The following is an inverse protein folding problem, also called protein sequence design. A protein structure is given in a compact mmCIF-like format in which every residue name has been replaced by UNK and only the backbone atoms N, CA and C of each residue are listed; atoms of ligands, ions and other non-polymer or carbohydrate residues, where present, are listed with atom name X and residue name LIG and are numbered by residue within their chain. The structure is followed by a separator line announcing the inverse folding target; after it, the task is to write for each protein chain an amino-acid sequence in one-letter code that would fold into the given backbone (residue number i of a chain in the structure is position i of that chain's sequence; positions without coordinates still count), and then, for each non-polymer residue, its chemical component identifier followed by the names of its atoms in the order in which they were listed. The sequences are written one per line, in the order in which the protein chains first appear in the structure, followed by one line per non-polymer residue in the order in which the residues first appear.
data_IF_249282408982
#
_entry.id   IF_249282408982
#
_cell.length_a   1.000
_cell.length_b   1.000
_cell.length_c   1.000
_cell.angle_alpha   90.00
_cell.angle_beta   90.00
_cell.angle_gamma   90.00
#
_symmetry.space_group_name_H-M   'P 1'
#
loop_
_entity.id
_entity.type
_entity.pdbx_description
1 polymer ?
#
# COMPACT_ATOMS: atom_id res chain seq x y z
N UNK A 1 -7.97 -13.11 7.98
CA UNK A 1 -9.07 -12.89 6.55
C UNK A 1 -8.81 -11.24 6.42
N UNK A 2 -8.27 -10.53 7.50
CA UNK A 2 -7.93 -9.28 7.06
C UNK A 2 -6.83 -8.63 6.25
N UNK A 3 -5.23 -9.33 6.37
CA UNK A 3 -4.93 -9.28 6.40
C UNK A 3 -4.81 -9.49 4.59
N UNK A 4 -5.32 -10.59 4.38
CA UNK A 4 -5.17 -10.69 2.52
C UNK A 4 -6.07 -9.67 2.34
N UNK A 5 -7.35 -9.35 2.50
CA UNK A 5 -7.87 -8.11 1.98
C UNK A 5 -7.04 -7.04 1.67
N UNK A 6 -6.27 -6.29 2.93
CA UNK A 6 -5.20 -5.43 3.03
C UNK A 6 -3.87 -5.52 1.96
N UNK A 7 -3.80 -6.69 1.52
CA UNK A 7 -2.21 -7.12 0.50
C UNK A 7 -2.75 -7.24 -0.89
N UNK A 8 -4.66 -7.33 -1.09
CA UNK A 8 -5.08 -7.69 -2.38
C UNK A 8 -5.63 -5.35 -2.75
N UNK A 9 -5.72 -5.30 -1.68
CA UNK A 9 -6.38 -3.66 -1.74
C UNK A 9 -4.80 -2.94 -2.12
N UNK A 10 -3.85 -3.14 -1.44
CA UNK A 10 -2.48 -2.79 -1.99
C UNK A 10 -2.22 -3.07 -3.35
N UNK A 11 -2.16 -4.49 -3.80
CA UNK A 11 -2.03 -4.52 -5.50
C UNK A 11 -2.80 -3.93 -5.92
N UNK A 12 -3.67 -4.03 -5.92
CA UNK A 12 -4.67 -3.36 -6.74
C UNK A 12 -4.27 -1.54 -7.12
N UNK A 13 -4.30 -1.06 -5.63
CA UNK A 13 -4.64 0.76 -5.78
C UNK A 13 -3.18 1.04 -5.70
N UNK A 14 -2.59 0.62 -4.80
CA UNK A 14 -0.96 1.57 -4.35
C UNK A 14 0.06 0.72 -4.89
N UNK A 15 -0.10 -0.40 -5.72
CA UNK A 15 0.91 -0.76 -6.72
C UNK A 15 0.97 0.09 -8.40
N UNK A 16 2.08 0.76 -8.40
CA UNK A 16 2.12 1.30 -9.59
C UNK A 16 2.69 0.70 -10.61
N UNK A 17 2.40 0.58 -11.51
CA UNK A 17 3.80 -0.19 -12.77
C UNK A 17 3.73 1.26 -13.85
N UNK A 18 5.08 1.21 -14.17
CA UNK A 18 5.71 2.33 -14.44
C UNK A 18 7.06 2.58 -14.27
N UNK A 19 7.56 3.30 -15.40
CA UNK A 19 9.15 3.88 -14.91
C UNK A 19 8.47 5.04 -14.56
N UNK A 20 9.45 4.99 -12.89
CA UNK A 20 8.98 5.73 -11.75
C UNK A 20 10.40 6.23 -11.10
N UNK A 21 10.52 7.65 -10.73
CA UNK A 21 12.26 7.94 -10.22
C UNK A 21 11.33 7.98 -8.51
N UNK A 22 12.00 7.09 -7.90
CA UNK A 22 11.75 6.91 -6.74
C UNK A 22 11.91 8.59 -5.93
N UNK A 23 11.34 8.43 -4.72
CA UNK A 23 11.82 9.81 -3.73
C UNK A 23 13.48 9.72 -3.62
N UNK A 24 14.00 8.40 -3.52
CA UNK A 24 15.16 8.06 -3.35
C UNK A 24 16.21 8.70 -4.63
N UNK A 25 15.73 8.87 -5.49
CA UNK A 25 16.38 9.60 -6.77
C UNK A 25 16.67 8.01 -7.52
N UNK A 26 16.15 7.28 -7.58
CA UNK A 26 16.58 5.69 -8.55
C UNK A 26 15.30 5.64 -9.24
N UNK A 27 15.30 5.08 -10.12
CA UNK A 27 14.18 4.55 -11.43
C UNK A 27 13.88 3.39 -10.77
N UNK A 28 12.60 2.88 -11.00
CA UNK A 28 12.53 1.64 -10.71
C UNK A 28 10.90 1.72 -11.49
N UNK A 29 10.62 0.37 -12.19
CA UNK A 29 9.36 -0.06 -12.41
C UNK A 29 8.45 -0.62 -11.82
N UNK A 30 8.18 -0.35 -10.72
CA UNK A 30 7.06 -0.93 -9.76
C UNK A 30 7.77 0.24 -8.51
N UNK A 31 6.66 1.25 -8.65
CA UNK A 31 6.12 2.24 -7.04
C UNK A 31 5.39 1.57 -6.72
N UNK A 32 5.34 1.58 -5.33
CA UNK A 32 4.08 2.10 -4.05
C UNK A 32 3.34 3.23 -3.34
N UNK A 33 2.60 3.12 -4.11
CA UNK A 33 1.98 4.59 -3.52
C UNK A 33 0.96 4.03 -2.78
N UNK A 34 1.14 4.00 -1.44
CA UNK A 34 -0.09 3.94 -0.32
C UNK A 34 -1.15 5.05 -0.16
N UNK A 35 -0.62 6.02 -0.10
CA UNK A 35 -1.70 6.87 -0.43
C UNK A 35 -3.19 6.72 -0.02
N UNK A 36 -3.94 6.03 -1.90
CA UNK A 36 -5.02 5.41 -1.80
C UNK A 36 -5.95 4.84 -0.68
N UNK A 37 -4.88 3.83 -0.62
CA UNK A 37 -4.95 2.97 0.51
C UNK A 37 -5.64 3.19 2.16
N UNK A 38 -4.55 3.91 2.10
CA UNK A 38 -4.17 4.52 3.59
C UNK A 38 -4.74 5.78 3.67
N UNK A 39 -5.18 6.64 2.68
CA UNK A 39 -6.47 7.87 3.21
C UNK A 39 -7.68 7.38 2.80
N UNK A 40 -8.11 6.16 2.60
CA UNK A 40 -9.41 5.35 2.62
C UNK A 40 -10.11 5.01 4.11
N UNK A 41 -10.77 5.44 4.88
CA UNK A 41 -11.55 5.29 6.06
C UNK A 41 -11.48 3.51 6.41
N UNK A 42 -11.94 2.71 5.05
CA UNK A 42 -11.43 0.91 5.42
C UNK A 42 -9.91 1.03 4.81
N UNK A 43 -9.31 1.38 4.93
CA UNK A 43 -7.74 0.58 4.27
C UNK A 43 -7.05 1.17 5.32
N UNK A 44 -7.30 2.84 5.99
CA UNK A 44 -6.79 2.77 7.55
C UNK A 44 -7.09 2.13 8.32
N UNK A 45 -8.48 1.56 8.63
CA UNK A 45 -8.59 0.46 9.35
C UNK A 45 -8.13 -0.83 9.51
N UNK A 46 -8.25 -1.17 8.37
CA UNK A 46 -7.37 -2.53 8.07
C UNK A 46 -5.39 -2.24 7.91
N UNK A 47 -5.36 -1.29 8.07
CA UNK A 47 -3.95 -0.53 8.00
C UNK A 47 -3.68 -1.34 9.86
N UNK A 48 -4.36 0.32 10.59
CA UNK A 48 -4.61 -0.02 11.64
C UNK A 48 -4.45 -1.51 12.48
N UNK A 49 -5.40 -2.06 12.02
CA UNK A 49 -5.66 -4.32 12.90
C UNK A 49 -4.48 -4.74 12.46
N UNK A 50 -3.87 -4.59 10.89
CA UNK A 50 -2.83 -5.13 10.85
C UNK A 50 -1.28 -4.75 11.54
N UNK A 51 -1.62 -3.48 11.69
CA UNK A 51 -0.04 -2.72 12.66
C UNK A 51 -0.14 -3.55 14.08
N UNK A 52 -1.51 -3.34 14.46
CA UNK A 52 -1.92 -3.63 15.76
C UNK A 52 -1.64 -5.46 16.13
N UNK A 53 -1.66 -6.35 15.42
CA UNK A 53 -1.62 -7.34 15.41
C UNK A 53 -0.09 -7.91 15.08
N UNK A 54 1.03 -7.37 14.45
CA UNK A 54 2.23 -7.70 14.44
C UNK A 54 3.01 -7.05 15.59
N UNK A 55 2.19 -6.46 16.88
CA UNK A 55 2.80 -6.42 18.38
C UNK A 55 2.31 -7.18 19.32
#
# INVERSE_FOLDING_TARGET
MDRQILLDRLAREACRHGQLTLASGRSSEHSMNCKPVALSGRGLALLCLCTFSLI
#
